data_IF_068985628751
#
_entry.id   IF_068985628751
#
_cell.length_a   1.000
_cell.length_b   1.000
_cell.length_c   1.000
_cell.angle_alpha   90.00
_cell.angle_beta   90.00
_cell.angle_gamma   90.00
#
_symmetry.space_group_name_H-M   'P 1'
#
loop_
_entity.id
_entity.type
_entity.pdbx_description
1 polymer ?
#
# COMPACT_ATOMS: atom_id res chain seq x y z
N UNK A 1 16.68 -8.90 -20.61
CA UNK A 1 15.93 -9.30 -19.31
C UNK A 1 14.79 -9.78 -18.98
N UNK A 2 14.14 -11.32 -19.14
CA UNK A 2 12.76 -11.97 -19.67
C UNK A 2 12.05 -11.77 -18.01
N UNK A 3 10.92 -11.22 -18.33
CA UNK A 3 10.08 -11.29 -17.47
C UNK A 3 9.22 -12.66 -16.93
N UNK A 4 9.58 -12.68 -15.68
CA UNK A 4 9.14 -14.07 -15.14
C UNK A 4 7.50 -14.10 -14.36
N UNK A 5 6.28 -14.15 -15.09
CA UNK A 5 5.13 -14.24 -14.52
C UNK A 5 5.15 -15.58 -13.30
N UNK A 6 5.77 -16.21 -13.35
CA UNK A 6 5.65 -17.13 -11.90
C UNK A 6 5.99 -16.57 -10.86
N UNK A 7 7.44 -15.41 -10.82
CA UNK A 7 8.02 -14.94 -9.90
C UNK A 7 6.90 -13.42 -9.36
N UNK A 8 6.14 -13.40 -10.41
CA UNK A 8 5.33 -11.90 -9.80
C UNK A 8 3.98 -12.85 -9.30
N UNK A 9 3.64 -13.61 -9.83
CA UNK A 9 2.38 -14.42 -9.20
C UNK A 9 2.50 -15.27 -7.79
N UNK A 10 3.95 -14.85 -7.30
CA UNK A 10 4.04 -15.47 -6.06
C UNK A 10 4.20 -14.62 -4.83
N UNK A 11 3.88 -13.38 -5.61
CA UNK A 11 3.80 -11.72 -4.53
C UNK A 11 2.02 -12.11 -4.25
N UNK A 12 1.26 -12.65 -4.51
CA UNK A 12 -0.13 -12.74 -4.48
C UNK A 12 -0.50 -13.45 -3.86
N UNK A 13 -0.69 -13.90 -2.69
CA UNK A 13 -1.06 -14.80 -1.68
C UNK A 13 -2.31 -15.71 -2.27
N UNK A 14 -3.26 -15.00 -2.64
CA UNK A 14 -4.70 -15.50 -3.23
C UNK A 14 -4.81 -16.10 -4.69
N UNK A 15 -3.39 -16.36 -5.13
CA UNK A 15 -3.14 -16.86 -6.18
C UNK A 15 -2.39 -18.53 -5.84
N UNK A 16 -2.56 -18.74 -5.01
CA UNK A 16 -1.81 -20.27 -4.00
C UNK A 16 -2.84 -20.56 -3.95
N UNK A 17 -4.37 -20.72 -4.37
CA UNK A 17 -5.23 -21.22 -4.18
C UNK A 17 -5.91 -21.82 -6.10
N UNK A 18 -6.67 -22.85 -5.89
CA UNK A 18 -6.95 -23.54 -7.66
C UNK A 18 -7.95 -22.38 -8.17
N UNK A 19 -8.52 -21.14 -7.62
CA UNK A 19 -9.30 -20.19 -8.44
C UNK A 19 -8.50 -19.09 -9.86
N UNK A 20 -9.32 -19.39 -10.39
CA UNK A 20 -9.13 -18.45 -11.68
C UNK A 20 -9.66 -16.89 -11.73
N UNK A 21 -8.53 -16.02 -11.45
CA UNK A 21 -9.51 -14.91 -11.42
C UNK A 21 -9.86 -14.11 -12.59
N UNK A 22 -10.65 -13.95 -12.76
CA UNK A 22 -10.88 -13.01 -13.83
C UNK A 22 -11.77 -11.71 -13.51
N UNK A 23 -11.88 -11.29 -12.36
CA UNK A 23 -13.02 -10.25 -12.18
C UNK A 23 -12.84 -9.32 -11.48
N UNK A 24 -11.29 -9.00 -11.86
CA UNK A 24 -10.57 -7.68 -11.05
C UNK A 24 -11.13 -6.52 -11.24
N UNK A 25 -12.36 -5.97 -12.09
CA UNK A 25 -13.06 -4.50 -11.75
C UNK A 25 -14.19 -4.98 -10.20
N UNK A 26 -14.26 -6.11 -9.85
CA UNK A 26 -14.76 -6.73 -8.47
C UNK A 26 -14.26 -6.32 -7.63
N UNK A 27 -12.93 -6.43 -7.88
CA UNK A 27 -12.00 -6.66 -7.14
C UNK A 27 -10.56 -7.05 -7.08
N UNK A 28 -9.52 -6.30 -6.90
CA UNK A 28 -7.74 -6.91 -7.06
C UNK A 28 -7.35 -7.65 -6.17
N UNK A 29 -6.75 -8.53 -6.49
CA UNK A 29 -6.01 -9.59 -5.08
C UNK A 29 -4.85 -8.60 -4.43
N UNK A 30 -4.53 -8.82 -3.28
CA UNK A 30 -3.54 -7.93 -2.73
C UNK A 30 -2.14 -8.17 -3.23
N UNK A 31 -1.09 -7.58 -2.97
CA UNK A 31 0.12 -7.94 -2.80
C UNK A 31 0.70 -8.40 -1.82
N UNK A 32 1.26 -9.31 -1.12
CA UNK A 32 2.06 -10.29 0.02
C UNK A 32 2.64 -8.67 0.71
N UNK A 33 3.87 -7.80 0.01
CA UNK A 33 4.28 -6.96 0.62
C UNK A 33 3.26 -5.72 1.17
N UNK A 34 2.25 -5.50 0.57
CA UNK A 34 1.03 -4.82 0.84
C UNK A 34 0.77 -4.95 2.01
N UNK A 35 0.02 -6.34 1.98
CA UNK A 35 -0.63 -6.77 3.44
C UNK A 35 -0.06 -6.99 4.74
N UNK A 36 1.84 -7.30 4.10
CA UNK A 36 2.66 -7.39 5.23
C UNK A 36 2.65 -5.83 5.91
N UNK A 37 2.87 -4.49 5.01
CA UNK A 37 2.98 -3.38 5.65
C UNK A 37 1.70 -3.18 6.77
N UNK A 38 0.13 -3.10 5.78
CA UNK A 38 -1.06 -2.91 6.62
C UNK A 38 -0.55 -3.79 7.92
N UNK A 39 -0.33 -5.10 7.92
CA UNK A 39 -0.33 -5.83 9.55
C UNK A 39 0.44 -5.20 10.25
N UNK A 40 1.55 -4.73 9.76
CA UNK A 40 2.76 -4.57 10.50
C UNK A 40 2.05 -3.09 11.39
N UNK A 41 1.74 -2.02 10.41
CA UNK A 41 0.92 -0.81 10.69
C UNK A 41 0.18 -1.40 11.92
N UNK A 42 -0.78 -2.33 11.73
CA UNK A 42 -1.73 -2.19 12.63
C UNK A 42 -1.13 -2.86 13.93
N UNK A 43 -0.35 -3.54 13.98
CA UNK A 43 -0.04 -4.60 15.42
C UNK A 43 1.01 -3.44 15.85
N UNK A 44 1.64 -2.83 15.06
CA UNK A 44 2.79 -2.07 16.25
C UNK A 44 3.35 -0.49 15.98
N UNK A 45 2.36 0.12 15.16
CA UNK A 45 2.11 1.33 15.45
C UNK A 45 1.12 2.06 14.96
N UNK A 46 -0.03 1.56 15.06
CA UNK A 46 -1.56 2.28 15.25
C UNK A 46 -1.82 3.17 16.00
N UNK A 47 -1.44 4.17 15.84
CA UNK A 47 -1.95 6.03 16.21
C UNK A 47 -2.54 6.74 15.91
N UNK A 48 -2.99 7.81 16.59
CA UNK A 48 -3.81 8.94 15.91
C UNK A 48 -2.17 9.57 15.23
N UNK A 49 -2.42 10.18 14.37
CA UNK A 49 -1.35 11.40 13.59
C UNK A 49 -1.21 12.77 14.03
N UNK A 50 0.18 12.97 14.62
CA UNK A 50 0.99 13.72 15.09
C UNK A 50 0.81 13.87 16.73
N UNK A 51 0.05 13.29 17.34
CA UNK A 51 0.00 12.91 18.79
C UNK A 51 1.63 12.81 19.50
N UNK A 52 1.97 12.88 20.64
CA UNK A 52 2.84 13.40 21.38
C UNK A 52 3.90 11.68 21.53
N UNK A 53 3.30 10.67 21.58
CA UNK A 53 3.85 9.29 21.44
C UNK A 53 4.70 8.57 20.41
N UNK A 54 5.23 7.49 21.06
CA UNK A 54 6.18 7.16 20.14
C UNK A 54 5.24 6.52 19.12
N UNK A 55 4.76 5.52 19.40
CA UNK A 55 3.35 5.02 18.05
C UNK A 55 2.85 5.91 17.26
N UNK A 56 2.71 7.28 17.32
CA UNK A 56 2.28 8.19 16.87
C UNK A 56 3.30 8.82 15.61
N UNK A 57 4.90 8.89 16.67
CA UNK A 57 5.62 9.60 15.59
C UNK A 57 5.91 8.11 14.48
N UNK A 58 5.96 7.10 15.11
CA UNK A 58 5.74 6.22 14.09
C UNK A 58 4.92 5.75 13.02
N UNK A 59 3.63 6.15 13.30
CA UNK A 59 2.51 6.30 12.47
C UNK A 59 3.10 7.57 11.26
N UNK A 60 3.63 8.73 12.40
CA UNK A 60 3.84 10.09 11.27
C UNK A 60 4.60 9.40 10.23
N UNK A 61 5.50 8.94 10.71
CA UNK A 61 6.91 8.24 9.93
C UNK A 61 6.78 7.36 8.65
N UNK A 62 5.56 7.03 9.06
CA UNK A 62 4.49 5.74 7.51
C UNK A 62 4.07 6.77 6.76
N UNK A 63 3.21 7.79 7.01
CA UNK A 63 2.59 8.39 6.55
C UNK A 63 3.83 9.87 5.30
N UNK A 64 4.94 10.06 6.01
CA UNK A 64 5.77 10.29 5.15
C UNK A 64 6.66 9.54 4.14
N UNK A 65 6.52 8.39 5.05
CA UNK A 65 7.58 7.70 3.75
C UNK A 65 6.62 7.42 2.55
N UNK A 66 4.77 7.18 2.64
CA UNK A 66 4.44 6.61 1.98
C UNK A 66 3.69 8.20 0.73
N UNK A 67 3.83 9.12 1.23
CA UNK A 67 3.65 10.24 0.31
C UNK A 67 4.90 10.45 -0.86
N UNK A 68 6.09 10.57 0.24
CA UNK A 68 7.82 10.25 -0.21
C UNK A 68 7.48 9.29 -1.58
N UNK A 69 6.88 8.02 -1.48
CA UNK A 69 7.49 7.13 -2.50
C UNK A 69 5.98 6.99 -3.39
N UNK A 70 4.91 7.76 -2.75
CA UNK A 70 3.99 8.22 -4.07
C UNK A 70 4.24 9.40 -5.01
N UNK A 71 5.14 9.83 -4.54
CA UNK A 71 5.53 11.19 -5.16
C UNK A 71 6.87 10.75 -6.08
N UNK A 72 7.91 9.84 -5.26
CA UNK A 72 8.76 9.34 -6.65
C UNK A 72 7.38 8.64 -7.87
N UNK A 73 6.88 8.02 -7.70
CA UNK A 73 6.15 6.73 -8.38
C UNK A 73 5.18 7.83 -9.48
N UNK A 74 5.22 8.67 -8.99
CA UNK A 74 3.82 9.59 -9.69
C UNK A 74 4.94 10.47 -10.40
N UNK A 75 6.04 10.78 -10.29
CA UNK A 75 7.15 12.31 -10.35
C UNK A 75 6.55 13.21 -10.21
N UNK A 76 6.04 13.73 -8.99
CA UNK A 76 5.65 14.81 -8.72
C UNK A 76 6.76 15.17 -7.85
N UNK A 77 6.29 17.08 -7.95
CA UNK A 77 7.99 17.88 -7.71
C UNK A 77 8.10 17.72 -6.29
N UNK A 78 6.66 17.33 -5.25
CA UNK A 78 6.81 17.08 -3.60
C UNK A 78 6.39 16.55 -3.24
N UNK A 79 6.25 15.51 -2.05
CA UNK A 79 5.38 15.13 -1.31
C UNK A 79 4.28 15.67 -0.67
N UNK A 80 3.72 16.69 -1.15
CA UNK A 80 2.71 17.38 -0.52
C UNK A 80 1.69 17.60 -1.72
N UNK A 81 2.24 17.13 -2.88
CA UNK A 81 1.38 17.40 -3.70
C UNK A 81 0.31 16.24 -3.50
N UNK A 82 0.88 14.92 -3.03
CA UNK A 82 0.28 13.61 -2.76
C UNK A 82 -1.36 13.97 -1.89
N UNK A 83 -2.02 13.23 -2.27
CA UNK A 83 -3.21 13.21 -1.54
C UNK A 83 -3.94 11.57 -1.40
N UNK A 84 -4.15 10.94 -0.80
CA UNK A 84 -4.55 9.88 -0.43
C UNK A 84 -6.27 10.05 -0.37
N UNK A 85 -6.66 9.09 -0.99
CA UNK A 85 -8.10 9.06 -0.11
C UNK A 85 -8.54 7.13 -0.58
N UNK A 86 -9.90 6.58 -0.13
CA UNK A 86 -10.72 6.03 0.00
C UNK A 86 -10.31 4.95 -1.31
N UNK A 87 -10.83 5.69 -2.26
CA UNK A 87 -11.17 4.97 -3.63
C UNK A 87 -11.31 6.27 -4.34
N UNK A 88 -11.70 5.93 -6.02
CA UNK A 88 -11.35 7.10 -6.86
C UNK A 88 -12.73 8.13 -7.04
N UNK A 89 -13.74 7.55 -6.55
CA UNK A 89 -15.19 8.11 -6.54
C UNK A 89 -14.80 8.69 -5.09
N UNK A 90 -14.37 8.73 -3.97
CA UNK A 90 -14.31 10.10 -2.92
C UNK A 90 -13.35 10.76 -3.89
N UNK A 91 -12.27 10.36 -4.72
CA UNK A 91 -10.76 11.65 -5.08
C UNK A 91 -11.58 12.40 -6.07
N UNK A 92 -12.37 11.89 -6.71
CA UNK A 92 -13.02 13.10 -7.82
C UNK A 92 -14.19 13.73 -7.41
#
# INVERSE_FOLDING_TARGET
MSFDVQVVRQQFPALDRPAIFLDNPAGTQIAKPSLDRITKYLVETNANHEGMFESSRQSDAVLHEAHAAMADFLNASRPEEIVFGNNMTTLT
#
